data_IF_479359505292
#
_entry.id   IF_479359505292
#
_cell.length_a   1.000
_cell.length_b   1.000
_cell.length_c   1.000
_cell.angle_alpha   90.00
_cell.angle_beta   90.00
_cell.angle_gamma   90.00
#
_symmetry.space_group_name_H-M   'P 1'
#
loop_
_entity.id
_entity.type
_entity.pdbx_description
1 polymer ?
#
# COMPACT_ATOMS: atom_id res chain seq x y z
N UNK A 1 -3.68 -24.95 -61.84
CA UNK A 1 -4.48 -23.50 -61.21
C UNK A 1 -5.36 -23.89 -60.33
N UNK A 2 -6.92 -24.47 -61.06
CA UNK A 2 -8.20 -24.65 -60.58
C UNK A 2 -7.77 -25.63 -58.97
N UNK A 3 -7.08 -26.93 -59.01
CA UNK A 3 -6.93 -27.25 -57.64
C UNK A 3 -6.43 -26.91 -56.76
N UNK A 4 -5.00 -25.92 -56.97
CA UNK A 4 -4.32 -25.15 -55.80
C UNK A 4 -4.95 -24.21 -55.18
N UNK A 5 -6.30 -23.49 -55.84
CA UNK A 5 -6.81 -22.31 -55.20
C UNK A 5 -7.78 -23.00 -54.70
N UNK A 6 -8.51 -24.24 -54.81
CA UNK A 6 -9.53 -24.97 -53.91
C UNK A 6 -8.98 -25.45 -52.91
N UNK A 7 -7.67 -25.56 -52.88
CA UNK A 7 -6.55 -26.58 -51.52
C UNK A 7 -6.69 -25.04 -50.82
N UNK A 8 -5.91 -23.78 -51.36
CA UNK A 8 -5.85 -22.71 -50.55
C UNK A 8 -7.17 -22.53 -49.87
N UNK A 9 -7.91 -22.49 -50.45
CA UNK A 9 -9.27 -21.59 -50.16
C UNK A 9 -10.02 -22.92 -48.76
N UNK A 10 -9.85 -24.11 -49.04
CA UNK A 10 -10.24 -24.89 -47.55
C UNK A 10 -9.54 -24.71 -46.67
N UNK A 11 -7.98 -24.59 -47.28
CA UNK A 11 -6.94 -24.53 -45.95
C UNK A 11 -7.22 -22.94 -45.30
N UNK A 12 -7.51 -22.07 -45.81
CA UNK A 12 -7.53 -20.20 -45.59
C UNK A 12 -8.88 -20.11 -44.91
N UNK A 13 -9.98 -21.26 -44.67
CA UNK A 13 -11.46 -21.37 -43.89
C UNK A 13 -11.22 -21.96 -42.95
N UNK A 14 -10.46 -23.34 -42.81
CA UNK A 14 -9.89 -24.36 -41.64
C UNK A 14 -8.79 -23.01 -40.79
N UNK A 15 -7.78 -22.03 -41.52
CA UNK A 15 -7.21 -21.22 -40.14
C UNK A 15 -7.98 -20.18 -39.96
N UNK A 16 -8.73 -19.52 -40.63
CA UNK A 16 -9.57 -18.82 -39.81
C UNK A 16 -10.43 -19.28 -38.74
N UNK A 17 -11.13 -20.40 -39.04
CA UNK A 17 -11.96 -21.03 -37.76
C UNK A 17 -10.93 -21.03 -36.49
N UNK A 18 -9.68 -22.07 -36.82
CA UNK A 18 -9.03 -22.08 -35.74
C UNK A 18 -8.56 -20.84 -35.21
N UNK A 19 -8.34 -19.23 -35.96
CA UNK A 19 -7.93 -18.42 -35.37
C UNK A 19 -8.64 -18.02 -34.13
N UNK A 20 -10.16 -18.16 -34.93
CA UNK A 20 -11.02 -17.78 -34.29
C UNK A 20 -11.63 -18.14 -33.21
N UNK A 21 -11.40 -19.94 -33.11
CA UNK A 21 -11.42 -20.59 -31.79
C UNK A 21 -10.56 -20.57 -30.73
N UNK A 22 -9.43 -20.06 -31.24
CA UNK A 22 -8.80 -19.78 -30.35
C UNK A 22 -8.39 -18.83 -29.25
N UNK A 23 -8.74 -17.64 -30.05
CA UNK A 23 -9.26 -16.06 -29.85
C UNK A 23 -10.30 -16.04 -28.73
N UNK A 24 -11.07 -17.00 -28.94
CA UNK A 24 -12.49 -16.82 -27.99
C UNK A 24 -12.01 -17.83 -26.54
N UNK A 25 -11.04 -18.92 -27.31
CA UNK A 25 -10.23 -19.90 -25.99
C UNK A 25 -10.01 -18.84 -24.77
N UNK A 26 -8.76 -17.54 -25.77
CA UNK A 26 -8.07 -17.34 -24.40
C UNK A 26 -8.95 -16.02 -24.32
N UNK A 27 -9.57 -15.27 -24.49
CA UNK A 27 -10.60 -14.31 -24.06
C UNK A 27 -11.44 -15.39 -23.14
N UNK A 28 -12.32 -16.33 -23.16
CA UNK A 28 -12.92 -17.22 -22.06
C UNK A 28 -11.76 -17.33 -21.03
N UNK A 29 -10.60 -17.79 -21.30
CA UNK A 29 -10.08 -17.93 -20.45
C UNK A 29 -9.52 -16.68 -19.67
N UNK A 30 -9.36 -15.66 -20.38
CA UNK A 30 -9.26 -14.40 -19.82
C UNK A 30 -10.26 -14.01 -18.39
N UNK A 31 -11.42 -13.98 -19.14
CA UNK A 31 -12.90 -13.81 -18.09
C UNK A 31 -12.82 -15.05 -16.85
N UNK A 32 -12.73 -16.21 -17.20
CA UNK A 32 -12.14 -17.34 -16.11
C UNK A 32 -11.35 -16.33 -14.80
N UNK A 33 -10.35 -16.28 -14.99
CA UNK A 33 -8.97 -15.78 -14.26
C UNK A 33 -9.76 -14.45 -13.90
N UNK A 34 -10.19 -13.22 -14.57
CA UNK A 34 -10.93 -12.14 -14.17
C UNK A 34 -12.00 -12.36 -13.44
N UNK A 35 -12.76 -13.56 -12.91
CA UNK A 35 -13.66 -13.07 -12.01
C UNK A 35 -13.43 -14.30 -10.86
N UNK A 36 -12.25 -15.13 -10.94
CA UNK A 36 -11.16 -15.55 -10.24
C UNK A 36 -10.18 -15.10 -9.52
N UNK A 37 -9.82 -14.01 -9.88
CA UNK A 37 -8.88 -12.73 -9.27
C UNK A 37 -10.12 -12.25 -8.20
N UNK A 38 -9.15 -12.60 -7.41
CA UNK A 38 -9.49 -11.94 -5.78
C UNK A 38 -8.67 -10.70 -5.84
N UNK A 39 -9.07 -9.67 -4.69
CA UNK A 39 -8.39 -8.51 -4.44
C UNK A 39 -7.54 -8.84 -4.03
N UNK A 40 -6.18 -7.76 -4.88
CA UNK A 40 -5.12 -8.17 -3.49
C UNK A 40 -5.43 -7.29 -2.83
N UNK A 41 -5.34 -7.82 -1.78
CA UNK A 41 -5.18 -6.75 -0.10
C UNK A 41 -3.97 -6.55 -0.11
N UNK A 42 -3.03 -5.37 0.05
CA UNK A 42 -2.08 -4.92 0.43
C UNK A 42 -2.37 -4.38 1.99
N UNK A 43 -2.67 -5.64 2.52
CA UNK A 43 -3.47 -4.93 4.17
C UNK A 43 -1.85 -5.60 4.89
N UNK A 44 -1.34 -4.35 5.48
CA UNK A 44 -0.20 -3.85 6.28
C UNK A 44 -0.54 -5.67 7.57
N UNK A 45 0.73 -6.76 7.31
CA UNK A 45 0.21 -7.88 8.37
C UNK A 45 0.04 -7.38 9.57
N UNK A 46 -0.61 -7.72 10.49
CA UNK A 46 -1.21 -7.53 11.77
C UNK A 46 0.10 -7.01 12.68
N UNK A 47 0.63 -5.90 12.98
CA UNK A 47 1.80 -5.67 13.67
C UNK A 47 1.83 -6.39 15.50
N UNK A 48 1.97 -7.60 15.22
CA UNK A 48 2.43 -8.28 16.57
C UNK A 48 2.86 -8.28 17.48
N UNK A 49 3.45 -6.40 17.38
CA UNK A 49 4.26 -6.26 18.39
C UNK A 49 3.50 -5.77 20.01
N UNK A 50 4.47 -5.99 21.12
CA UNK A 50 3.95 -5.76 22.45
C UNK A 50 4.18 -4.51 22.72
N UNK A 51 3.20 -3.89 23.58
CA UNK A 51 3.11 -2.40 24.11
C UNK A 51 4.42 -2.59 24.86
N UNK A 52 5.59 -2.36 24.90
CA UNK A 52 6.93 -2.08 25.82
C UNK A 52 6.75 -0.73 27.10
N UNK A 53 5.71 0.61 26.72
CA UNK A 53 5.22 1.62 27.78
C UNK A 53 4.02 0.03 28.64
N UNK A 54 3.45 0.08 28.11
CA UNK A 54 2.53 -0.57 29.02
C UNK A 54 2.78 -1.88 29.62
N UNK A 55 3.80 -2.74 29.31
CA UNK A 55 4.46 -3.99 29.69
C UNK A 55 5.46 -2.92 31.14
N UNK A 56 6.12 -1.95 30.75
CA UNK A 56 7.09 -1.45 31.38
C UNK A 56 6.28 -0.50 33.00
N UNK A 57 5.40 -0.17 32.96
CA UNK A 57 4.65 0.57 33.25
C UNK A 57 4.06 -0.36 35.13
N UNK A 58 3.81 -1.71 34.29
CA UNK A 58 3.24 -2.60 35.23
C UNK A 58 4.72 -2.92 35.83
N UNK A 59 5.78 -3.43 35.04
CA UNK A 59 6.95 -4.35 35.85
C UNK A 59 7.94 -3.28 36.54
N UNK A 60 7.99 -2.40 36.14
CA UNK A 60 9.07 -1.30 36.66
C UNK A 60 8.52 -0.01 36.56
N UNK A 61 7.26 0.16 37.27
CA UNK A 61 7.23 1.97 37.57
C UNK A 61 7.94 3.10 37.62
N UNK A 62 8.78 2.61 38.35
CA UNK A 62 9.83 4.04 38.67
C UNK A 62 10.57 3.55 37.01
N UNK A 63 11.41 3.40 36.74
CA UNK A 63 11.57 3.55 35.25
C UNK A 63 10.87 4.07 34.56
N UNK A 64 9.04 3.57 34.31
CA UNK A 64 8.33 4.41 33.81
C UNK A 64 8.38 6.18 33.90
N UNK A 65 8.31 5.98 35.41
CA UNK A 65 7.98 7.34 35.81
C UNK A 65 9.21 8.63 35.53
N UNK A 66 10.52 7.47 35.16
CA UNK A 66 11.66 8.29 34.81
C UNK A 66 11.78 8.91 33.65
N UNK A 67 11.09 7.95 32.61
CA UNK A 67 11.14 8.50 31.32
C UNK A 67 9.88 9.71 31.22
N UNK A 68 8.81 9.40 31.35
CA UNK A 68 7.71 10.51 31.56
C UNK A 68 8.14 11.89 32.19
N UNK A 69 9.10 11.89 33.33
CA UNK A 69 9.50 12.79 33.39
C UNK A 69 10.33 13.96 32.44
N UNK A 70 11.37 13.04 31.91
CA UNK A 70 12.06 13.22 30.87
C UNK A 70 11.26 13.96 29.33
N UNK A 71 10.58 12.88 29.23
CA UNK A 71 9.55 13.60 28.11
C UNK A 71 9.05 14.83 28.37
N UNK A 72 8.33 14.85 29.63
CA UNK A 72 7.97 16.19 30.25
C UNK A 72 8.97 17.14 29.83
N UNK A 73 10.16 17.41 30.21
CA UNK A 73 11.17 18.31 30.58
C UNK A 73 11.95 18.83 29.18
N UNK A 74 11.18 17.74 27.75
CA UNK A 74 11.45 18.07 26.24
C UNK A 74 10.89 19.51 25.94
N UNK A 75 12.04 20.33 25.62
CA UNK A 75 11.42 22.12 25.22
C UNK A 75 10.57 21.66 23.74
N UNK A 76 9.42 21.80 23.77
CA UNK A 76 8.47 22.13 22.47
C UNK A 76 7.89 20.62 22.54
N UNK A 77 8.32 19.66 23.16
CA UNK A 77 7.62 18.27 23.19
C UNK A 77 5.88 18.53 23.10
N UNK A 78 4.97 19.08 23.32
CA UNK A 78 3.85 19.69 23.02
C UNK A 78 3.15 20.19 22.12
N UNK A 79 2.30 19.99 21.46
CA UNK A 79 1.79 20.43 20.32
C UNK A 79 2.27 20.78 18.93
N UNK A 80 1.36 20.83 17.78
CA UNK A 80 1.46 20.40 16.27
C UNK A 80 1.54 21.97 16.46
N UNK A 81 0.91 22.95 16.47
CA UNK A 81 1.29 24.33 15.65
C UNK A 81 2.22 25.44 16.56
N UNK A 82 2.83 25.89 15.79
CA UNK A 82 4.04 26.75 17.10
C UNK A 82 3.79 28.17 16.23
N UNK A 83 3.77 29.39 17.18
CA UNK A 83 4.04 30.72 16.84
C UNK A 83 5.61 30.83 17.18
N UNK A 84 6.46 31.41 15.89
CA UNK A 84 7.50 31.47 15.95
C UNK A 84 7.72 33.16 15.86
N UNK A 85 8.53 33.92 17.00
CA UNK A 85 8.41 35.16 16.97
C UNK A 85 9.91 35.62 17.87
N UNK A 86 10.38 36.97 16.94
CA UNK A 86 11.51 37.42 17.21
C UNK A 86 11.43 38.59 16.69
N UNK A 87 12.38 39.84 17.81
CA UNK A 87 12.31 41.22 17.60
C UNK A 87 12.32 41.74 16.21
N UNK A 88 11.30 42.57 15.56
CA UNK A 88 12.02 42.94 14.63
C UNK A 88 11.53 42.32 13.54
N UNK A 89 10.46 41.27 13.33
CA UNK A 89 10.40 40.21 12.16
C UNK A 89 8.85 40.07 12.18
N UNK A 90 8.13 39.69 11.35
CA UNK A 90 6.80 39.75 11.56
C UNK A 90 6.61 37.69 11.80
N UNK A 91 5.61 37.44 12.47
CA UNK A 91 5.55 36.90 13.37
C UNK A 91 5.27 35.15 11.94
N UNK A 92 5.86 33.92 12.59
CA UNK A 92 5.49 32.81 11.58
C UNK A 92 4.90 31.70 12.13
N UNK A 93 4.88 30.44 11.18
CA UNK A 93 3.67 29.57 12.34
C UNK A 93 4.14 28.01 11.71
N UNK A 94 4.78 27.35 12.41
CA UNK A 94 5.43 25.89 12.33
C UNK A 94 4.53 25.16 12.84
N UNK A 95 4.28 24.22 11.72
CA UNK A 95 3.12 22.82 11.83
C UNK A 95 4.19 21.68 12.01
N UNK A 96 4.54 21.01 13.51
CA UNK A 96 5.17 19.82 12.94
C UNK A 96 4.26 18.82 12.75
N UNK A 97 4.70 17.65 11.65
CA UNK A 97 4.73 16.43 11.59
C UNK A 97 5.66 15.76 11.92
N UNK A 98 4.87 14.11 12.90
CA UNK A 98 6.16 13.25 13.23
C UNK A 98 5.68 12.15 12.14
N UNK A 99 6.72 11.64 11.47
CA UNK A 99 6.93 10.48 10.31
C UNK A 99 7.01 8.99 11.54
N UNK A 100 5.83 8.42 11.51
CA UNK A 100 6.33 7.35 12.19
C UNK A 100 6.43 6.11 11.18
N UNK A 101 7.08 5.05 11.12
CA UNK A 101 7.08 4.24 10.02
C UNK A 101 6.15 2.39 10.74
N UNK A 102 5.59 3.18 11.77
CA UNK A 102 4.52 1.81 12.40
C UNK A 102 3.16 2.12 11.87
N UNK A 103 2.42 1.33 11.22
CA UNK A 103 1.09 1.21 10.84
C UNK A 103 0.16 1.45 11.83
#
# INVERSE_FOLDING_TARGET
MKRVIAIADRAALVSLRLLVALNVLFFLSFLVVLLLAGRAHAEAAACGGNDMLSALQKDDPATYRKIEAEAAATPNGKGLLWKLEKPGEKPSFLFGTMHMTDP
#
